data_IF_903528915997
#
_entry.id   IF_903528915997
#
_cell.length_a   1.000
_cell.length_b   1.000
_cell.length_c   1.000
_cell.angle_alpha   90.00
_cell.angle_beta   90.00
_cell.angle_gamma   90.00
#
_symmetry.space_group_name_H-M   'P 1'
#
loop_
_entity.id
_entity.type
_entity.pdbx_description
1 polymer ?
#
# COMPACT_ATOMS: atom_id res chain seq x y z
N UNK A 1 24.71 13.18 21.46
CA UNK A 1 23.54 12.49 21.10
C UNK A 1 24.34 11.60 20.66
N UNK A 2 23.76 10.13 21.15
CA UNK A 2 24.61 9.03 20.94
C UNK A 2 24.11 8.71 20.03
N UNK A 3 25.43 7.88 18.82
CA UNK A 3 25.31 7.75 17.29
C UNK A 3 24.90 5.83 18.14
N UNK A 4 24.25 5.11 17.46
CA UNK A 4 24.07 3.73 17.80
C UNK A 4 25.32 3.29 17.55
N UNK A 5 25.38 1.83 18.63
CA UNK A 5 26.89 1.79 18.32
C UNK A 5 26.43 -0.38 17.61
N UNK A 6 27.00 -0.65 16.57
CA UNK A 6 26.71 -1.78 15.61
C UNK A 6 25.77 -2.90 16.68
N UNK A 7 26.64 -3.01 17.78
CA UNK A 7 25.59 -4.04 19.27
C UNK A 7 24.19 -3.31 19.81
N UNK A 8 23.89 -2.12 18.98
CA UNK A 8 22.95 -1.70 19.68
C UNK A 8 21.82 -2.52 18.45
N UNK A 9 22.02 -2.06 17.43
CA UNK A 9 21.22 -2.81 16.14
C UNK A 9 21.31 -4.34 16.11
N UNK A 10 20.08 -4.52 16.04
CA UNK A 10 19.36 -6.43 15.35
C UNK A 10 18.79 -6.38 14.08
N UNK A 11 19.22 -7.13 13.26
CA UNK A 11 18.94 -7.09 12.07
C UNK A 11 18.35 -8.49 11.80
N UNK A 12 17.19 -9.21 11.78
CA UNK A 12 16.20 -10.34 11.32
C UNK A 12 16.75 -10.90 9.91
N UNK A 13 17.53 -11.62 9.40
CA UNK A 13 17.45 -11.91 8.23
C UNK A 13 17.03 -13.32 8.08
N UNK A 14 17.11 -13.87 8.89
CA UNK A 14 16.03 -15.57 8.71
C UNK A 14 14.78 -15.88 10.27
N UNK A 15 14.41 -16.84 9.76
CA UNK A 15 13.79 -17.64 10.97
C UNK A 15 14.40 -18.65 11.70
N UNK A 16 15.81 -18.13 11.85
CA UNK A 16 16.82 -18.73 12.99
C UNK A 16 17.35 -17.65 13.80
N UNK A 17 17.28 -16.16 13.46
CA UNK A 17 17.80 -15.06 13.97
C UNK A 17 16.53 -14.68 15.00
N UNK A 18 16.32 -15.24 15.67
CA UNK A 18 15.09 -15.17 16.54
C UNK A 18 15.26 -13.92 17.69
N UNK A 19 14.07 -13.32 17.77
CA UNK A 19 14.18 -12.02 19.52
C UNK A 19 14.50 -13.41 20.58
N UNK A 20 15.00 -14.13 20.80
CA UNK A 20 15.09 -14.88 21.88
C UNK A 20 15.36 -13.82 22.82
N UNK A 21 14.07 -14.52 24.49
CA UNK A 21 14.27 -13.53 25.64
C UNK A 21 15.07 -13.33 26.19
N UNK A 22 16.35 -14.50 26.03
CA UNK A 22 17.67 -14.01 26.38
C UNK A 22 18.56 -12.89 25.65
N UNK A 23 18.25 -12.66 24.82
CA UNK A 23 18.91 -11.38 23.90
C UNK A 23 18.84 -10.11 24.63
N UNK A 24 19.97 -9.64 24.84
CA UNK A 24 20.14 -8.33 25.56
C UNK A 24 19.10 -6.79 24.51
N UNK A 25 18.65 -6.45 25.63
CA UNK A 25 17.76 -5.21 24.57
C UNK A 25 19.33 -4.40 24.02
N UNK A 26 18.58 -4.73 22.91
CA UNK A 26 18.74 -3.95 21.78
C UNK A 26 17.92 -2.60 21.28
N UNK A 27 18.56 -1.60 20.96
CA UNK A 27 18.22 -0.49 21.05
C UNK A 27 17.30 -0.49 19.65
N UNK A 28 17.79 -0.83 18.56
CA UNK A 28 16.82 -1.07 17.22
C UNK A 28 16.52 -2.41 16.55
N UNK A 29 15.54 -2.99 16.21
CA UNK A 29 15.73 -4.19 15.89
C UNK A 29 15.20 -3.60 14.01
N UNK A 30 15.61 -4.25 12.96
CA UNK A 30 15.31 -4.26 11.55
C UNK A 30 14.54 -5.35 11.21
N UNK A 31 13.46 -6.25 10.95
CA UNK A 31 12.96 -7.17 10.34
C UNK A 31 12.22 -6.42 9.10
N UNK A 32 11.89 -7.58 8.25
CA UNK A 32 11.10 -7.73 6.97
C UNK A 32 9.44 -7.82 7.59
N UNK A 33 8.74 -6.87 6.73
CA UNK A 33 7.23 -6.90 6.74
C UNK A 33 6.51 -8.21 7.05
N UNK A 34 7.36 -9.52 6.42
CA UNK A 34 7.29 -10.90 6.24
C UNK A 34 7.37 -11.51 7.05
N UNK A 35 8.64 -11.24 8.01
CA UNK A 35 9.13 -12.51 8.50
C UNK A 35 8.11 -11.86 10.28
N UNK A 36 7.76 -10.51 9.95
CA UNK A 36 7.31 -10.38 11.19
C UNK A 36 5.73 -10.68 11.41
N UNK A 37 5.31 -11.23 10.39
CA UNK A 37 4.25 -11.84 10.39
C UNK A 37 3.70 -13.46 11.13
N UNK A 38 3.22 -14.21 11.96
CA UNK A 38 2.18 -15.17 12.63
C UNK A 38 3.70 -16.18 12.95
N UNK A 39 4.63 -16.53 12.97
CA UNK A 39 5.83 -16.88 13.17
C UNK A 39 6.47 -17.12 14.67
N UNK A 40 7.16 -17.89 15.27
CA UNK A 40 7.43 -17.36 16.25
C UNK A 40 8.59 -15.89 16.42
N UNK A 41 8.81 -15.76 15.56
CA UNK A 41 9.46 -13.62 15.81
C UNK A 41 8.29 -13.19 16.11
N UNK A 42 6.69 -13.56 15.62
CA UNK A 42 5.88 -12.26 15.70
C UNK A 42 5.66 -12.48 17.57
N UNK A 43 5.44 -13.62 17.96
CA UNK A 43 5.29 -13.82 19.51
C UNK A 43 6.41 -13.22 20.34
N UNK A 44 7.62 -13.33 19.91
CA UNK A 44 8.85 -12.63 20.72
C UNK A 44 8.75 -11.31 20.60
N UNK A 45 8.27 -10.88 19.32
CA UNK A 45 8.23 -9.14 19.21
C UNK A 45 6.69 -8.60 19.91
N UNK A 46 5.69 -9.10 20.08
CA UNK A 46 4.80 -9.29 21.03
C UNK A 46 5.20 -9.38 22.70
N UNK A 47 6.18 -10.23 23.08
CA UNK A 47 6.83 -9.80 24.38
C UNK A 47 7.66 -9.13 24.41
N UNK A 48 7.67 -8.10 23.77
CA UNK A 48 8.94 -7.04 24.08
C UNK A 48 8.11 -5.53 24.24
N UNK A 49 8.19 -5.20 24.76
CA UNK A 49 7.63 -3.63 25.32
C UNK A 49 8.56 -3.20 24.14
N UNK A 50 8.02 -1.96 23.09
CA UNK A 50 8.49 -1.08 21.95
C UNK A 50 8.13 0.37 22.65
N UNK A 51 9.26 0.98 22.30
CA UNK A 51 9.30 2.17 22.68
C UNK A 51 8.47 3.34 20.80
N UNK A 52 8.72 2.93 20.20
CA UNK A 52 8.56 3.18 18.98
C UNK A 52 8.63 2.05 17.76
N UNK A 53 7.36 2.39 16.72
CA UNK A 53 7.43 1.25 15.59
C UNK A 53 7.49 1.90 14.32
N UNK A 54 8.41 1.84 13.37
CA UNK A 54 8.32 2.12 12.04
C UNK A 54 7.93 1.06 10.86
N UNK A 55 6.87 1.36 10.41
CA UNK A 55 6.50 0.47 8.92
C UNK A 55 7.08 1.10 7.64
N UNK A 56 8.07 1.10 7.14
CA UNK A 56 8.43 1.48 5.81
C UNK A 56 7.28 0.35 4.52
N UNK A 57 6.94 1.12 3.33
CA UNK A 57 6.13 0.58 2.45
C UNK A 57 5.03 0.02 3.34
N UNK A 58 4.25 1.15 4.03
CA UNK A 58 3.05 0.35 4.86
C UNK A 58 1.71 0.33 4.10
N UNK A 59 1.88 0.36 2.26
CA UNK A 59 1.10 -0.32 1.56
C UNK A 59 0.76 -1.92 2.03
N UNK A 60 1.57 -2.56 2.72
CA UNK A 60 1.44 -3.58 2.90
C UNK A 60 0.05 -4.42 3.48
N UNK A 61 0.06 -3.02 4.48
CA UNK A 61 -2.11 -3.34 5.37
C UNK A 61 -2.38 -2.81 4.58
N UNK A 62 -2.84 -2.49 3.02
CA UNK A 62 -3.95 -2.41 2.47
C UNK A 62 -5.27 -3.05 2.47
N UNK A 63 -6.10 -2.71 2.69
CA UNK A 63 -7.32 -3.21 3.14
C UNK A 63 -7.77 -3.61 1.70
N UNK A 64 -8.48 -4.73 2.24
CA UNK A 64 -9.29 -5.67 0.99
C UNK A 64 -10.65 -5.77 1.46
N UNK A 65 -10.91 -5.10 0.15
CA UNK A 65 -11.97 -4.42 -0.33
C UNK A 65 -13.33 -5.67 -0.56
N UNK A 66 -12.73 -7.12 -1.08
CA UNK A 66 -14.14 -7.90 -1.60
C UNK A 66 -13.55 -9.16 -0.47
N UNK A 67 -12.47 -9.56 0.12
CA UNK A 67 -11.79 -10.59 1.18
C UNK A 67 -11.36 -9.79 2.36
N UNK A 68 -11.25 -11.27 2.92
CA UNK A 68 -10.45 -11.04 4.38
C UNK A 68 -9.01 -10.17 4.21
N UNK A 69 -8.76 -8.96 5.07
CA UNK A 69 -7.27 -8.90 4.95
C UNK A 69 -5.73 -9.89 5.16
N UNK A 70 -5.03 -9.59 4.50
CA UNK A 70 -3.85 -10.82 3.95
C UNK A 70 -3.68 -11.34 5.77
N UNK A 71 -3.66 -12.24 6.14
CA UNK A 71 -2.70 -12.36 7.61
C UNK A 71 -1.53 -11.87 8.49
N UNK A 72 -0.55 -11.39 7.02
CA UNK A 72 0.60 -10.35 7.56
C UNK A 72 -0.21 -9.31 7.61
N UNK A 73 -1.11 -8.83 6.99
CA UNK A 73 -1.81 -7.20 7.37
C UNK A 73 -2.38 -7.44 8.74
N UNK A 74 -2.90 -7.98 9.14
CA UNK A 74 -3.60 -8.53 10.34
C UNK A 74 -2.62 -8.76 11.42
N UNK A 75 -2.02 -9.68 11.74
CA UNK A 75 -0.38 -9.98 12.37
C UNK A 75 0.24 -8.34 12.66
N UNK A 76 0.77 -7.84 11.22
CA UNK A 76 1.61 -6.30 11.75
C UNK A 76 0.59 -5.65 12.27
N UNK A 77 -1.06 -5.23 12.19
CA UNK A 77 -1.74 -4.72 12.87
C UNK A 77 -1.75 -4.59 13.90
N UNK A 78 -1.76 -5.41 14.82
CA UNK A 78 -1.37 -6.25 16.23
C UNK A 78 -0.44 -6.04 16.43
N UNK A 79 0.88 -6.38 15.98
CA UNK A 79 1.67 -5.70 16.31
C UNK A 79 2.07 -3.91 16.68
N UNK A 80 1.63 -3.25 15.84
CA UNK A 80 1.94 -2.07 15.56
C UNK A 80 0.53 -1.27 16.69
N UNK A 81 0.04 -1.79 16.55
CA UNK A 81 -1.59 -1.30 17.85
C UNK A 81 -0.82 -1.34 19.30
N UNK A 82 0.16 -2.37 18.96
CA UNK A 82 1.04 -2.40 20.52
C UNK A 82 1.55 -1.45 20.96
N UNK A 83 2.28 -0.84 20.25
CA UNK A 83 3.11 -0.14 19.98
C UNK A 83 2.65 1.45 20.39
N UNK A 84 3.05 1.91 21.55
CA UNK A 84 3.17 3.45 22.03
C UNK A 84 3.05 4.70 20.58
N UNK A 85 4.05 4.59 19.65
CA UNK A 85 4.39 5.32 18.88
C UNK A 85 4.57 4.77 17.47
N UNK A 86 3.76 5.42 16.79
CA UNK A 86 4.18 4.47 15.25
C UNK A 86 4.46 5.72 14.01
N UNK A 87 5.06 5.62 13.53
CA UNK A 87 5.36 6.40 12.07
C UNK A 87 5.11 5.17 10.86
N UNK A 88 4.15 5.21 9.97
CA UNK A 88 4.06 4.73 8.40
C UNK A 88 5.04 5.44 7.29
N UNK A 89 5.30 4.52 6.83
CA UNK A 89 5.75 5.34 5.47
C UNK A 89 5.57 4.60 4.63
N UNK A 90 5.32 5.46 3.27
CA UNK A 90 4.40 4.94 2.12
C UNK A 90 4.74 6.23 1.68
N UNK A 91 5.09 5.94 -0.06
CA UNK A 91 4.78 6.71 -1.27
C UNK A 91 3.37 7.23 -2.07
N UNK A 92 2.64 5.70 -1.63
CA UNK A 92 1.26 5.27 -2.11
C UNK A 92 0.28 4.97 -1.31
N UNK A 93 -0.03 6.04 -0.10
CA UNK A 93 -0.97 5.74 0.57
C UNK A 93 -2.25 4.52 0.55
N UNK A 94 -2.73 5.25 -0.67
CA UNK A 94 -3.97 4.87 -1.39
C UNK A 94 -3.40 3.81 -3.01
N UNK A 95 -3.46 2.59 -2.91
CA UNK A 95 -3.08 2.30 -3.97
C UNK A 95 -3.85 2.38 -5.35
N UNK A 96 -5.42 1.95 -4.73
CA UNK A 96 -6.22 2.42 -5.87
C UNK A 96 -7.34 3.34 -5.39
N UNK A 97 -7.61 3.69 -4.53
CA UNK A 97 -8.68 3.73 -3.90
C UNK A 97 -8.41 4.29 -2.50
N UNK A 98 -8.98 5.74 -1.64
CA UNK A 98 -8.87 6.12 -0.44
C UNK A 98 -9.76 4.77 0.20
N UNK A 99 -10.24 4.08 0.24
CA UNK A 99 -10.79 2.36 0.92
C UNK A 99 -9.44 1.57 0.92
N UNK A 100 -8.69 1.63 0.76
CA UNK A 100 -7.50 0.50 0.83
C UNK A 100 -6.53 1.07 1.87
N UNK A 101 -6.90 2.10 1.99
CA UNK A 101 -6.10 3.18 2.95
C UNK A 101 -6.65 2.62 4.26
N UNK A 102 -7.80 2.49 4.35
CA UNK A 102 -8.33 2.08 6.20
C UNK A 102 -7.52 1.56 6.92
N UNK A 103 -7.22 0.22 6.73
CA UNK A 103 -6.52 -0.03 7.58
C UNK A 103 -4.76 0.46 8.51
N UNK A 104 -4.55 1.36 7.45
CA UNK A 104 -3.50 2.18 7.71
C UNK A 104 -4.22 3.43 8.89
N UNK A 105 -4.87 3.83 8.27
CA UNK A 105 -6.20 4.96 9.33
C UNK A 105 -5.78 4.36 10.60
N UNK A 106 -6.78 3.22 10.78
CA UNK A 106 -6.98 2.47 11.84
C UNK A 106 -6.50 1.92 12.65
N UNK A 107 -4.89 1.60 11.98
CA UNK A 107 -3.95 0.92 13.21
C UNK A 107 -3.07 2.41 13.52
N UNK A 108 -3.35 3.53 13.12
CA UNK A 108 -2.58 4.79 13.34
C UNK A 108 -3.42 5.25 14.23
N UNK A 109 -5.00 5.10 14.23
CA UNK A 109 -5.97 6.15 15.08
C UNK A 109 -7.38 5.29 15.30
N UNK A 110 -7.10 4.27 15.96
CA UNK A 110 -8.31 3.31 16.10
C UNK A 110 -9.48 4.09 16.29
N UNK A 111 -10.61 3.63 15.07
CA UNK A 111 -11.89 4.46 15.57
C UNK A 111 -12.27 5.90 15.05
N UNK A 112 -11.36 6.74 14.20
CA UNK A 112 -11.34 7.78 13.71
C UNK A 112 -12.52 7.70 12.67
N UNK A 113 -12.62 7.40 11.74
CA UNK A 113 -13.40 7.12 10.24
C UNK A 113 -14.11 5.97 10.58
N UNK A 114 -13.93 4.81 11.64
CA UNK A 114 -15.06 3.70 11.50
C UNK A 114 -14.44 2.70 12.48
N UNK A 115 -15.44 2.36 13.18
CA UNK A 115 -15.10 0.85 13.74
C UNK A 115 -14.65 -0.36 12.90
N UNK A 116 -15.24 -0.94 12.15
CA UNK A 116 -14.83 -1.34 11.19
C UNK A 116 -14.71 -1.04 9.42
N UNK A 117 -14.11 -1.58 8.46
CA UNK A 117 -14.05 -1.73 6.87
C UNK A 117 -15.24 -1.55 6.53
N UNK A 118 -16.25 -2.49 7.08
CA UNK A 118 -17.48 -2.82 6.39
C UNK A 118 -18.10 -1.04 6.71
N UNK A 119 -18.01 -0.81 7.63
CA UNK A 119 -18.94 0.38 8.73
C UNK A 119 -18.28 1.72 8.06
N UNK A 120 -16.87 1.82 7.25
CA UNK A 120 -15.98 2.83 6.64
C UNK A 120 -16.76 2.92 5.20
N UNK A 121 -16.95 1.46 4.68
CA UNK A 121 -17.36 1.52 3.41
C UNK A 121 -19.10 2.44 2.76
N UNK A 122 -19.49 1.65 4.27
CA UNK A 122 -21.14 2.30 4.41
C UNK A 122 -21.26 3.85 4.35
N UNK A 123 -20.22 3.93 5.24
CA UNK A 123 -20.19 5.65 5.56
C UNK A 123 -19.77 6.45 4.46
N UNK A 124 -18.72 6.10 4.06
CA UNK A 124 -17.48 7.46 2.97
C UNK A 124 -18.57 6.96 1.49
N UNK A 125 -18.41 5.64 1.09
CA UNK A 125 -18.31 4.63 -0.46
C UNK A 125 -19.58 4.40 -0.62
N UNK A 126 -20.40 4.98 -1.74
CA UNK A 126 -21.55 4.48 -2.01
C UNK A 126 -21.54 2.79 -2.35
N UNK A 127 -22.50 2.16 -2.33
CA UNK A 127 -22.74 0.75 -2.50
C UNK A 127 -22.53 0.30 -4.03
N UNK A 128 -23.05 1.14 -5.26
CA UNK A 128 -23.30 0.50 -6.35
C UNK A 128 -21.67 1.45 -7.35
N UNK A 129 -21.98 2.52 -6.73
CA UNK A 129 -20.78 3.10 -7.67
C UNK A 129 -19.32 3.13 -7.39
N UNK A 130 -19.46 2.51 -5.63
CA UNK A 130 -18.02 2.32 -5.16
C UNK A 130 -17.52 4.26 -4.99
N UNK A 131 -18.02 5.00 -5.39
CA UNK A 131 -17.58 6.74 -5.35
C UNK A 131 -17.60 7.02 -3.64
N UNK A 132 -16.45 7.82 -3.51
CA UNK A 132 -16.48 8.80 -2.21
C UNK A 132 -18.11 9.35 -2.09
N UNK A 133 -18.90 9.34 -1.17
CA UNK A 133 -19.81 10.51 -0.66
C UNK A 133 -19.42 12.17 -0.20
N UNK A 134 -18.56 11.76 0.20
CA UNK A 134 -17.74 12.78 0.85
C UNK A 134 -16.57 12.91 0.35
N UNK A 135 -16.16 13.29 -1.05
CA UNK A 135 -15.00 13.18 -1.65
C UNK A 135 -14.10 14.72 -1.34
N UNK A 136 -14.53 15.81 -0.55
CA UNK A 136 -13.72 16.95 0.05
C UNK A 136 -13.71 16.54 1.25
N UNK A 137 -14.10 16.33 2.26
CA UNK A 137 -14.45 16.25 3.35
C UNK A 137 -13.30 15.22 4.20
N UNK A 138 -13.64 13.72 3.17
CA UNK A 138 -12.60 12.90 3.89
C UNK A 138 -11.30 13.03 3.79
N UNK A 139 -10.63 13.51 2.46
CA UNK A 139 -9.56 13.85 2.31
C UNK A 139 -8.71 14.84 3.42
N UNK A 140 -9.32 15.73 3.64
CA UNK A 140 -8.88 16.88 4.57
C UNK A 140 -9.10 16.26 6.23
N UNK A 141 -9.84 15.16 6.61
CA UNK A 141 -9.98 14.63 7.51
C UNK A 141 -8.70 13.47 7.95
N UNK A 142 -8.14 12.84 6.64
CA UNK A 142 -7.16 12.05 6.71
C UNK A 142 -5.63 12.87 6.79
N UNK A 143 -6.06 14.17 5.66
CA UNK A 143 -4.78 15.29 5.95
C UNK A 143 -4.43 15.37 7.26
N UNK A 144 -5.33 16.27 7.63
CA UNK A 144 -5.36 16.66 9.07
C UNK A 144 -5.04 16.28 10.27
N UNK A 145 -5.47 14.76 10.26
CA UNK A 145 -4.88 13.95 11.50
C UNK A 145 -4.13 12.99 11.13
N UNK A 146 -4.13 11.83 10.02
CA UNK A 146 -3.06 11.18 9.48
C UNK A 146 -1.61 11.10 9.25
N UNK A 147 -1.79 11.97 8.17
CA UNK A 147 -1.32 11.93 6.82
C UNK A 147 -0.60 13.54 6.24
N UNK A 148 0.95 13.66 6.28
CA UNK A 148 1.38 14.69 5.91
C UNK A 148 1.77 14.03 4.40
N UNK A 149 1.35 15.06 3.59
CA UNK A 149 1.80 14.73 1.61
C UNK A 149 2.63 15.84 1.19
N UNK A 150 3.50 15.42 0.83
CA UNK A 150 4.20 16.96 -0.03
C UNK A 150 4.28 16.24 -1.47
N UNK A 151 4.44 17.45 -2.48
CA UNK A 151 4.51 17.04 -3.66
C UNK A 151 6.00 17.13 -4.08
N UNK A 152 7.04 16.60 -5.07
CA UNK A 152 7.94 16.59 -5.58
C UNK A 152 8.74 18.24 -5.47
N UNK A 153 7.58 18.64 -6.37
CA UNK A 153 7.52 20.44 -6.66
C UNK A 153 7.71 21.30 -5.41
N UNK A 154 6.97 20.63 -4.56
CA UNK A 154 6.99 20.94 -3.03
C UNK A 154 8.61 21.24 -2.40
N UNK A 155 9.41 20.58 -2.53
CA UNK A 155 10.39 19.75 -1.81
C UNK A 155 11.47 20.12 -2.66
N UNK A 156 11.75 20.27 -4.15
CA UNK A 156 12.70 20.38 -4.65
C UNK A 156 12.49 21.28 -5.88
N UNK A 157 13.21 22.34 -6.16
CA UNK A 157 13.31 23.64 -7.06
C UNK A 157 13.66 23.18 -7.71
N UNK A 158 14.93 22.43 -7.73
CA UNK A 158 15.90 22.10 -9.08
C UNK A 158 15.12 21.10 -10.10
N UNK A 159 14.47 20.09 -9.56
CA UNK A 159 13.36 19.05 -10.62
C UNK A 159 13.48 19.23 -12.36
N UNK A 160 13.98 18.89 -13.40
CA UNK A 160 13.60 19.13 -14.11
C UNK A 160 11.73 18.72 -14.57
N UNK A 161 11.56 19.64 -15.35
CA UNK A 161 9.76 18.80 -15.49
C UNK A 161 9.77 17.57 -16.15
N UNK A 162 8.65 16.41 -15.20
CA UNK A 162 9.06 15.06 -16.37
C UNK A 162 7.94 15.34 -17.19
N UNK A 163 8.91 14.51 -18.42
CA UNK A 163 8.07 14.46 -19.88
C UNK A 163 7.95 12.88 -19.88
N UNK A 164 6.49 12.78 -19.67
CA UNK A 164 5.86 11.18 -19.95
C UNK A 164 5.65 11.66 -21.50
N UNK A 165 5.84 10.79 -22.69
CA UNK A 165 5.30 10.35 -23.78
C UNK A 165 4.84 9.55 -24.32
N UNK A 166 3.51 9.62 -24.23
CA UNK A 166 2.80 8.57 -25.02
C UNK A 166 2.85 7.77 -26.44
N UNK A 167 3.45 7.06 -26.58
CA UNK A 167 3.84 6.22 -27.83
C UNK A 167 2.53 4.89 -28.29
N UNK A 168 1.65 5.19 -29.38
CA UNK A 168 0.64 4.04 -29.97
C UNK A 168 2.02 3.33 -30.61
N UNK A 169 1.68 2.20 -30.64
CA UNK A 169 2.75 0.78 -31.27
C UNK A 169 1.73 0.00 -32.02
N UNK A 170 1.55 0.53 -33.17
CA UNK A 170 0.68 -0.53 -33.81
C UNK A 170 1.23 -2.13 -33.87
N UNK A 171 -0.17 -2.67 -33.11
CA UNK A 171 -0.33 -4.33 -33.23
C UNK A 171 0.26 -4.79 -34.40
N UNK A 172 1.13 -5.76 -35.06
CA UNK A 172 0.36 -6.95 -36.21
C UNK A 172 -0.97 -7.56 -36.06
N UNK A 173 -1.40 -7.92 -36.94
CA UNK A 173 -2.26 -8.82 -37.38
C UNK A 173 -2.18 -9.59 -36.25
N UNK A 174 -0.88 -10.53 -36.40
CA UNK A 174 -0.38 -11.77 -35.38
C UNK A 174 -1.01 -11.49 -34.27
N UNK A 175 0.05 -10.73 -33.50
CA UNK A 175 -0.38 -10.19 -32.46
C UNK A 175 -1.35 -9.64 -31.59
N UNK A 176 -2.28 -8.97 -32.44
CA UNK A 176 -3.27 -8.79 -32.01
C UNK A 176 -4.33 -10.01 -31.63
N UNK A 177 -4.38 -10.67 -32.51
CA UNK A 177 -5.03 -12.05 -32.49
C UNK A 177 -4.47 -12.81 -31.59
N UNK A 178 -3.06 -13.08 -30.98
CA UNK A 178 -3.14 -13.51 -30.13
C UNK A 178 -3.41 -12.95 -28.66
N UNK A 179 -3.32 -11.96 -28.71
CA UNK A 179 -3.79 -10.88 -27.77
C UNK A 179 -4.79 -10.96 -27.16
N UNK A 180 -5.40 -10.96 -28.03
CA UNK A 180 -7.28 -11.51 -28.12
C UNK A 180 -7.53 -12.60 -27.50
N UNK A 181 -7.15 -13.73 -27.73
CA UNK A 181 -6.98 -15.06 -27.37
C UNK A 181 -6.80 -14.88 -26.20
N UNK A 182 -5.53 -14.35 -25.72
CA UNK A 182 -4.70 -14.27 -24.29
C UNK A 182 -5.97 -13.35 -23.23
N UNK A 183 -6.08 -12.55 -23.41
CA UNK A 183 -6.35 -10.80 -23.07
C UNK A 183 -8.22 -11.21 -23.19
N UNK A 184 -8.51 -11.14 -24.01
CA UNK A 184 -10.19 -11.08 -24.21
C UNK A 184 -11.03 -12.16 -23.67
N UNK A 185 -11.32 -11.57 -22.53
CA UNK A 185 -12.53 -12.05 -21.33
C UNK A 185 -13.68 -10.59 -22.05
N UNK A 186 -14.63 -11.40 -22.04
CA UNK A 186 -16.03 -11.03 -22.07
C UNK A 186 -16.10 -9.91 -21.35
N UNK A 187 -16.41 -8.82 -22.64
CA UNK A 187 -17.38 -7.29 -22.14
C UNK A 187 -18.05 -7.59 -23.58
N UNK A 188 -19.10 -7.60 -22.64
CA UNK A 188 -20.79 -7.95 -23.38
C UNK A 188 -21.30 -6.18 -23.89
N UNK A 189 -22.33 -6.35 -25.57
CA UNK A 189 -22.84 -5.24 -25.88
C UNK A 189 -21.72 -4.70 -26.71
N UNK A 190 -22.55 -4.32 -27.91
CA UNK A 190 -22.65 -3.15 -29.13
C UNK A 190 -21.42 -2.97 -30.64
N UNK A 191 -22.72 -3.30 -31.08
CA UNK A 191 -22.06 -3.63 -32.84
C UNK A 191 -21.42 -2.50 -33.30
N UNK A 192 -20.35 -2.99 -33.58
CA UNK A 192 -19.47 -2.04 -34.83
C UNK A 192 -18.39 -3.09 -35.27
N UNK A 193 -18.36 -2.70 -36.73
CA UNK A 193 -18.00 -3.83 -37.60
C UNK A 193 -16.32 -4.59 -37.44
N UNK A 194 -16.30 -5.99 -37.94
CA UNK A 194 -15.05 -6.38 -37.51
C UNK A 194 -13.72 -5.89 -38.15
N UNK A 195 -13.99 -5.19 -38.76
CA UNK A 195 -12.39 -4.31 -39.83
C UNK A 195 -12.25 -3.38 -39.16
N UNK A 196 -13.02 -2.63 -38.10
CA UNK A 196 -12.49 -1.21 -37.56
C UNK A 196 -11.57 -1.83 -36.65
N UNK A 197 -12.12 -2.88 -35.59
CA UNK A 197 -11.33 -2.54 -33.88
C UNK A 197 -10.02 -3.17 -34.63
N UNK A 198 -9.31 -4.12 -35.45
CA UNK A 198 -8.23 -3.99 -35.91
C UNK A 198 -7.07 -2.99 -35.86
N UNK A 199 -7.58 -1.92 -36.24
CA UNK A 199 -6.77 -0.78 -36.43
C UNK A 199 -6.92 0.06 -35.38
N UNK A 200 -7.88 -0.26 -34.63
CA UNK A 200 -8.19 -0.07 -32.81
C UNK A 200 -7.07 -0.50 -32.01
N UNK A 201 -6.70 -1.10 -32.34
CA UNK A 201 -5.88 -2.38 -31.27
C UNK A 201 -4.47 -1.67 -30.95
N UNK A 202 -4.43 -0.72 -30.78
CA UNK A 202 -2.87 0.50 -30.58
C UNK A 202 -2.71 0.02 -28.93
N UNK A 203 -1.75 -0.89 -29.09
CA UNK A 203 -1.21 -1.31 -27.26
C UNK A 203 -0.80 0.69 -26.93
N UNK A 204 -1.13 1.22 -25.80
CA UNK A 204 -0.33 2.60 -25.29
C UNK A 204 0.72 1.99 -24.68
N UNK A 205 2.09 2.74 -24.83
CA UNK A 205 2.90 2.21 -23.56
C UNK A 205 3.80 4.02 -23.57
N UNK A 206 3.66 3.71 -22.25
CA UNK A 206 4.24 5.11 -21.83
C UNK A 206 6.04 5.58 -21.18
N UNK A 207 6.46 6.28 -21.91
CA UNK A 207 7.94 6.36 -21.89
C UNK A 207 8.18 7.08 -21.20
N UNK A 208 9.06 7.18 -20.02
CA UNK A 208 9.05 8.01 -18.97
C UNK A 208 10.96 8.44 -19.30
N UNK A 209 10.58 9.32 -19.64
CA UNK A 209 12.39 10.01 -19.78
C UNK A 209 12.56 11.43 -18.50
N UNK A 210 13.82 11.07 -18.05
CA UNK A 210 14.37 11.71 -17.20
C UNK A 210 15.18 13.02 -17.87
#
# INVERSE_FOLDING_TARGET
VGVLSPSDVHVIYDQYDALEETRPACKLVLISPKMADKTHQFRNLMGREWGCAILDEAHVLATAQKRADSEQALALMALLKSVPRLLLLTGTPATARLFDAFNLFDVLRPGLLAQSKYEFRSRFFDSASGECKLPRQLPLLVHRFLMVRRTKAQVMDELPERIDEVVDVPLSAKLAREAIARFGGDDGSGEAGSGDRLRAAGVRATLHRL
#
